data_IF_582171588325
#
_entry.id   IF_582171588325
#
_cell.length_a   1.000
_cell.length_b   1.000
_cell.length_c   1.000
_cell.angle_alpha   90.00
_cell.angle_beta   90.00
_cell.angle_gamma   90.00
#
_symmetry.space_group_name_H-M   'P 1'
#
loop_
_entity.id
_entity.type
_entity.pdbx_description
1 polymer ?
#
# COMPACT_ATOMS: atom_id res chain seq x y z
N UNK A 1 8.45 -22.28 16.63
CA UNK A 1 8.48 -21.28 16.26
C UNK A 1 8.23 -20.69 14.83
N UNK A 2 7.40 -20.92 14.31
CA UNK A 2 7.17 -20.44 12.93
C UNK A 2 6.52 -19.03 12.08
N UNK A 3 6.29 -18.26 12.90
CA UNK A 3 5.76 -17.45 12.89
C UNK A 3 6.22 -15.94 11.77
N UNK A 4 7.84 -16.20 11.83
CA UNK A 4 8.38 -15.62 11.35
C UNK A 4 8.60 -15.34 9.53
N UNK A 5 7.16 -16.53 8.93
CA UNK A 5 8.06 -16.76 7.66
C UNK A 5 7.06 -16.46 6.81
N UNK A 6 5.57 -16.57 6.45
CA UNK A 6 4.14 -16.89 6.51
C UNK A 6 3.71 -15.60 6.66
N UNK A 7 3.38 -14.38 6.11
CA UNK A 7 2.16 -13.95 5.91
C UNK A 7 1.23 -14.72 6.15
N UNK A 8 0.23 -14.12 7.43
CA UNK A 8 -1.02 -14.67 7.82
C UNK A 8 -2.76 -14.04 7.67
N UNK A 9 -3.32 -14.73 7.29
CA UNK A 9 -4.42 -13.88 7.19
C UNK A 9 -5.79 -14.14 8.09
N UNK A 10 -5.75 -13.87 9.14
CA UNK A 10 -6.86 -14.31 10.06
C UNK A 10 -8.66 -13.33 9.68
N UNK A 11 -9.27 -14.25 9.47
CA UNK A 11 -10.76 -13.57 9.17
C UNK A 11 -11.41 -13.97 10.51
N UNK A 12 -12.19 -12.91 10.97
CA UNK A 12 -12.90 -13.58 12.05
C UNK A 12 -14.41 -12.71 11.32
N UNK A 13 -15.21 -13.50 12.01
CA UNK A 13 -16.65 -13.29 11.73
C UNK A 13 -17.68 -13.00 12.62
N UNK A 14 -19.11 -12.24 12.81
CA UNK A 14 -19.72 -11.81 13.49
C UNK A 14 -19.21 -10.96 14.78
N UNK A 15 -17.94 -9.93 14.55
CA UNK A 15 -17.45 -9.50 15.46
C UNK A 15 -18.44 -8.06 15.74
N UNK A 16 -18.75 -7.61 17.01
CA UNK A 16 -19.80 -6.41 17.34
C UNK A 16 -18.45 -5.53 17.53
N UNK A 17 -18.96 -4.16 16.79
CA UNK A 17 -18.21 -3.42 17.26
C UNK A 17 -17.23 -2.65 18.67
N UNK A 18 -17.75 -2.71 19.36
CA UNK A 18 -16.68 -2.85 20.35
C UNK A 18 -15.40 -3.66 20.51
N UNK A 19 -15.92 -5.13 20.12
CA UNK A 19 -14.87 -5.66 19.93
C UNK A 19 -13.63 -5.64 19.22
N UNK A 20 -13.99 -4.89 18.20
CA UNK A 20 -13.83 -4.41 17.06
C UNK A 20 -12.40 -3.71 17.52
N UNK A 21 -13.05 -2.14 18.45
CA UNK A 21 -12.45 -1.48 18.74
C UNK A 21 -10.94 -2.38 19.73
N UNK A 22 -11.05 -3.60 20.43
CA UNK A 22 -10.41 -4.42 21.36
C UNK A 22 -9.40 -4.92 20.41
N UNK A 23 -9.85 -5.41 18.74
CA UNK A 23 -9.01 -5.94 17.90
C UNK A 23 -7.86 -4.82 17.85
N UNK A 24 -8.47 -3.50 17.34
CA UNK A 24 -7.86 -2.64 17.16
C UNK A 24 -6.61 -2.00 17.72
N UNK A 25 -6.94 -2.08 19.08
CA UNK A 25 -5.96 -1.89 20.37
C UNK A 25 -4.81 -2.48 20.22
N UNK A 26 -5.36 -4.08 20.35
CA UNK A 26 -4.47 -4.94 19.99
C UNK A 26 -3.49 -4.86 18.72
N UNK A 27 -3.59 -4.72 17.88
CA UNK A 27 -3.01 -4.88 16.36
C UNK A 27 -2.03 -3.22 16.66
N UNK A 28 -2.44 -2.35 17.38
CA UNK A 28 -1.39 -1.27 17.29
C UNK A 28 -0.31 -1.55 18.34
N UNK A 29 -0.52 -2.56 19.40
CA UNK A 29 0.57 -3.23 20.06
C UNK A 29 1.34 -4.29 19.90
N UNK A 30 0.94 -4.57 18.74
CA UNK A 30 1.66 -6.08 18.32
C UNK A 30 2.02 -5.81 16.00
N UNK A 31 1.57 -4.48 15.77
CA UNK A 31 2.39 -3.95 14.47
C UNK A 31 1.71 -5.17 13.73
N UNK A 32 0.78 -4.75 13.85
CA UNK A 32 -0.67 -5.87 13.04
C UNK A 32 -1.33 -5.01 11.51
N UNK A 33 -1.45 -5.15 10.80
CA UNK A 33 -2.48 -4.72 9.96
C UNK A 33 -4.00 -5.20 9.99
N UNK A 34 -4.91 -4.22 10.25
CA UNK A 34 -6.72 -4.62 10.75
C UNK A 34 -7.30 -3.99 9.55
N UNK A 35 -8.05 -4.85 9.03
CA UNK A 35 -9.47 -3.95 8.24
C UNK A 35 -10.54 -4.40 9.14
N UNK A 36 -11.63 -3.51 9.21
CA UNK A 36 -13.00 -3.84 9.30
C UNK A 36 -14.09 -3.45 8.33
N UNK A 37 -15.01 -4.14 8.80
CA UNK A 37 -16.06 -4.04 7.94
C UNK A 37 -17.83 -3.98 8.90
N UNK A 38 -17.98 -3.41 9.79
CA UNK A 38 -19.57 -3.49 10.58
C UNK A 38 -20.34 -3.78 9.93
N UNK A 39 -20.84 -3.51 8.68
CA UNK A 39 -21.94 -4.59 8.03
C UNK A 39 -21.79 -5.88 8.05
N UNK A 40 -20.55 -6.70 7.62
CA UNK A 40 -20.50 -8.16 7.47
C UNK A 40 -20.00 -8.60 8.78
N UNK A 41 -19.51 -7.69 9.69
CA UNK A 41 -19.50 -7.82 10.74
C UNK A 41 -17.81 -8.66 10.91
N UNK A 42 -17.38 -8.38 9.90
CA UNK A 42 -15.53 -9.41 9.34
C UNK A 42 -14.93 -8.24 9.86
N UNK A 43 -13.42 -8.37 10.75
CA UNK A 43 -12.27 -8.27 10.94
C UNK A 43 -11.50 -9.51 10.09
N UNK A 44 -10.55 -8.65 9.48
CA UNK A 44 -9.16 -9.31 8.06
C UNK A 44 -8.63 -8.65 9.44
N UNK A 45 -7.31 -9.78 9.58
CA UNK A 45 -5.99 -9.22 10.23
C UNK A 45 -4.76 -9.82 9.44
N UNK A 46 -3.99 -9.14 8.63
CA UNK A 46 -2.71 -9.27 8.15
C UNK A 46 -1.58 -9.30 8.81
N UNK A 47 -0.48 -10.13 8.87
CA UNK A 47 0.50 -10.55 9.37
C UNK A 47 1.52 -9.94 8.33
N UNK A 48 2.22 -8.94 8.17
CA UNK A 48 3.24 -8.54 6.80
C UNK A 48 4.47 -9.26 6.96
N UNK A 49 4.80 -9.91 5.99
CA UNK A 49 6.36 -10.38 6.20
C UNK A 49 7.14 -9.45 5.20
N UNK A 50 8.51 -9.70 5.53
CA UNK A 50 9.43 -8.99 5.23
C UNK A 50 9.28 -8.54 3.59
N UNK A 51 8.75 -8.99 2.58
CA UNK A 51 8.82 -8.85 1.18
C UNK A 51 7.13 -7.61 1.48
N UNK A 52 6.61 -7.64 1.88
CA UNK A 52 5.62 -6.96 2.25
C UNK A 52 5.84 -5.74 2.27
N UNK A 53 6.49 -5.57 3.89
CA UNK A 53 7.17 -4.86 4.78
C UNK A 53 7.77 -3.33 3.94
N UNK A 54 8.59 -4.19 3.39
CA UNK A 54 9.66 -3.82 2.03
C UNK A 54 9.25 -2.83 1.06
N UNK A 55 8.26 -2.73 0.89
CA UNK A 55 7.58 -1.80 -0.66
C UNK A 55 7.41 -0.30 -0.10
N UNK A 56 7.10 -0.44 1.57
CA UNK A 56 6.95 0.73 1.87
C UNK A 56 7.99 1.83 1.79
N UNK A 57 9.24 0.95 1.59
CA UNK A 57 10.28 1.80 1.65
C UNK A 57 10.75 2.55 0.67
N UNK A 58 9.81 1.90 -0.77
CA UNK A 58 9.96 2.56 -2.33
C UNK A 58 9.43 4.05 -2.49
N UNK A 59 8.48 4.03 -1.77
CA UNK A 59 7.54 5.25 -1.47
C UNK A 59 8.24 6.21 -0.73
N UNK A 60 8.57 5.66 0.61
CA UNK A 60 9.41 6.81 1.49
C UNK A 60 10.58 7.31 0.83
N UNK A 61 11.34 6.91 0.30
CA UNK A 61 12.24 7.31 -0.69
C UNK A 61 12.26 8.22 -1.88
N UNK A 62 10.76 7.52 -2.77
CA UNK A 62 10.32 8.42 -3.61
C UNK A 62 9.73 9.95 -2.85
N UNK A 63 9.11 10.06 -1.66
CA UNK A 63 8.60 11.33 -0.80
C UNK A 63 10.38 11.77 -0.15
N UNK A 64 10.70 11.39 -0.19
CA UNK A 64 12.09 12.07 0.16
C UNK A 64 12.50 12.57 -0.61
N UNK A 65 13.00 12.58 -2.05
CA UNK A 65 13.30 12.62 -3.06
C UNK A 65 12.20 13.80 -3.57
N UNK A 66 11.36 14.14 -3.22
CA UNK A 66 10.03 14.98 -3.86
C UNK A 66 10.55 16.33 -3.02
N UNK A 67 10.31 16.01 -1.93
CA UNK A 67 10.88 17.11 -0.30
C UNK A 67 11.88 17.83 -1.24
N UNK A 68 13.42 16.76 -1.35
CA UNK A 68 14.43 17.14 -1.73
C UNK A 68 14.63 18.25 -3.22
N UNK A 69 14.10 17.55 -3.67
CA UNK A 69 13.97 18.62 -5.04
C UNK A 69 12.66 19.75 -4.55
N UNK A 70 11.84 19.55 -4.15
CA UNK A 70 10.90 20.85 -3.83
C UNK A 70 11.25 21.70 -3.17
N UNK A 71 12.69 21.57 -2.21
CA UNK A 71 13.25 22.40 -0.90
C UNK A 71 11.88 22.83 0.04
N UNK A 72 11.16 21.04 0.08
CA UNK A 72 10.36 21.01 1.10
C UNK A 72 10.84 20.97 2.40
N UNK A 73 10.06 21.36 3.89
CA UNK A 73 10.22 20.99 5.39
C UNK A 73 10.27 19.82 5.26
N UNK A 74 10.42 18.77 6.36
CA UNK A 74 10.39 17.14 6.60
C UNK A 74 8.93 17.00 6.75
N UNK A 75 8.29 18.01 7.68
CA UNK A 75 6.21 18.23 7.80
C UNK A 75 5.64 18.08 6.66
N UNK A 76 6.07 18.63 5.45
CA UNK A 76 5.42 19.20 4.18
C UNK A 76 4.53 18.10 3.43
N UNK A 77 5.19 16.79 3.34
CA UNK A 77 4.61 15.71 2.94
C UNK A 77 5.23 14.22 3.23
N UNK A 78 5.11 13.43 3.48
CA UNK A 78 5.21 12.22 4.27
C UNK A 78 4.58 11.25 3.92
N UNK A 79 5.74 9.63 3.44
CA UNK A 79 4.88 8.42 3.62
C UNK A 79 5.22 7.70 4.89
N UNK A 80 3.47 7.32 5.43
CA UNK A 80 3.65 6.36 6.59
C UNK A 80 2.55 5.13 6.62
N UNK A 81 3.26 4.02 6.87
CA UNK A 81 2.78 3.19 6.75
C UNK A 81 1.74 2.76 8.40
N UNK A 82 0.53 1.80 8.19
CA UNK A 82 -0.22 1.18 9.32
C UNK A 82 -0.98 2.35 9.92
N UNK A 83 -1.33 3.52 9.50
CA UNK A 83 -2.36 4.51 10.00
C UNK A 83 -3.50 4.37 9.60
N UNK A 84 -4.66 4.49 10.52
CA UNK A 84 -6.27 4.39 10.36
C UNK A 84 -6.54 4.99 9.85
N UNK A 85 -7.49 4.58 8.46
CA UNK A 85 -8.52 5.57 8.28
C UNK A 85 -9.97 4.89 8.39
N UNK A 86 -10.49 5.78 9.09
CA UNK A 86 -12.00 5.88 9.19
C UNK A 86 -12.88 6.47 8.95
N UNK A 87 -12.71 7.50 7.96
CA UNK A 87 -13.67 8.57 7.87
C UNK A 87 -14.33 8.55 6.52
N UNK A 88 -14.73 7.63 6.26
CA UNK A 88 -15.71 7.33 4.78
C UNK A 88 -16.79 7.94 4.63
N UNK A 89 -17.62 7.94 3.50
CA UNK A 89 -18.73 8.17 3.64
C UNK A 89 -19.70 7.01 2.80
N UNK A 90 -20.84 7.12 3.04
CA UNK A 90 -22.48 6.26 1.40
C UNK A 90 -21.84 4.72 2.26
N UNK A 91 -22.07 3.78 1.42
CA UNK A 91 -21.93 2.13 1.58
C UNK A 91 -20.60 2.25 2.16
N UNK A 92 -19.67 2.88 2.58
CA UNK A 92 -18.21 2.39 3.23
C UNK A 92 -18.17 3.05 4.86
N UNK A 93 -19.28 4.05 4.79
CA UNK A 93 -19.66 4.10 6.36
C UNK A 93 -19.04 3.21 7.43
N UNK A 94 -18.26 3.87 8.55
CA UNK A 94 -17.95 3.08 9.69
C UNK A 94 -16.84 1.75 9.39
N UNK A 95 -16.51 1.66 8.12
CA UNK A 95 -15.04 0.72 7.61
C UNK A 95 -14.09 1.72 8.35
N UNK A 96 -12.91 0.18 8.63
CA UNK A 96 -11.83 0.89 8.87
C UNK A 96 -10.59 0.31 8.32
N UNK A 97 -9.93 0.58 8.13
CA UNK A 97 -8.94 0.43 6.81
C UNK A 97 -7.11 1.10 7.59
N UNK A 98 -6.20 -0.05 7.29
CA UNK A 98 -4.93 0.52 7.43
C UNK A 98 -4.46 0.56 6.13
N UNK A 99 -3.95 1.25 5.01
CA UNK A 99 -3.12 1.28 3.82
C UNK A 99 -1.62 0.71 4.44
N UNK A 100 -0.77 -0.01 3.53
CA UNK A 100 0.11 -0.25 3.70
C UNK A 100 1.47 0.86 3.57
N UNK A 101 1.27 1.85 2.31
CA UNK A 101 1.78 3.34 2.72
C UNK A 101 0.77 4.20 1.92
N UNK A 102 0.42 5.22 2.54
CA UNK A 102 0.14 6.60 2.69
C UNK A 102 0.74 7.86 2.42
N UNK A 103 1.18 8.51 1.67
CA UNK A 103 1.36 9.76 1.10
C UNK A 103 0.42 10.94 1.70
N UNK A 104 0.95 11.78 2.60
CA UNK A 104 -0.06 12.56 3.47
C UNK A 104 0.70 14.16 2.90
N UNK A 105 -0.26 14.91 2.62
CA UNK A 105 0.56 16.58 2.93
C UNK A 105 -0.41 17.26 4.25
N UNK A 106 0.16 18.15 4.79
CA UNK A 106 0.34 18.34 6.16
C UNK A 106 -1.09 19.39 6.35
N UNK A 107 -1.51 19.85 4.74
CA UNK A 107 -2.89 20.59 5.52
C UNK A 107 -4.08 19.86 4.78
N UNK A 108 -3.68 18.66 4.87
CA UNK A 108 -5.13 17.94 4.29
C UNK A 108 -5.32 16.31 4.88
N UNK A 109 -7.04 16.16 5.39
CA UNK A 109 -7.15 15.46 5.96
C UNK A 109 -6.80 13.78 5.50
N UNK A 110 -7.02 13.85 4.46
CA UNK A 110 -6.99 12.38 3.75
C UNK A 110 -5.20 12.57 3.32
N UNK A 111 -4.73 11.05 3.57
CA UNK A 111 -3.56 10.93 2.42
C UNK A 111 -4.34 11.10 0.92
N UNK A 112 -3.46 11.56 0.05
CA UNK A 112 -3.43 11.70 -1.69
C UNK A 112 -2.68 10.70 -2.53
N UNK A 113 -2.26 9.52 -1.85
CA UNK A 113 -1.90 8.37 -2.52
C UNK A 113 -1.96 7.57 -1.88
N UNK A 114 -2.59 6.16 -2.16
CA UNK A 114 -2.06 5.18 -0.76
C UNK A 114 -1.27 4.52 -2.08
N UNK A 115 -1.16 2.80 -1.35
CA UNK A 115 -0.05 1.82 -2.30
C UNK A 115 -0.88 0.21 -1.14
N UNK A 116 -1.64 -0.66 -1.49
CA UNK A 116 -1.85 -2.15 -1.04
C UNK A 116 -0.86 -3.10 -2.05
N UNK A 117 -0.17 -3.63 -1.05
CA UNK A 117 0.66 -4.96 -1.32
C UNK A 117 -0.12 -6.27 -1.16
N UNK A 118 -0.49 -6.94 -1.92
CA UNK A 118 -0.90 -8.20 -1.59
C UNK A 118 0.37 -9.89 -2.08
N UNK A 119 0.70 -10.45 -0.91
CA UNK A 119 1.74 -11.68 -0.62
C UNK A 119 0.90 -12.47 -0.61
N UNK A 120 -0.20 -12.88 -0.16
CA UNK A 120 -1.02 -14.13 0.25
C UNK A 120 -2.43 -13.93 -0.27
N UNK A 121 -3.01 -12.57 -0.36
CA UNK A 121 -4.08 -11.62 -0.34
C UNK A 121 -4.13 -12.01 -2.19
N UNK A 122 -5.61 -12.22 -2.25
CA UNK A 122 -5.84 -11.93 -3.93
C UNK A 122 -5.76 -10.74 -4.69
N UNK A 123 -5.56 -10.42 -5.85
CA UNK A 123 -5.58 -9.16 -6.25
C UNK A 123 -6.98 -8.88 -6.45
N UNK A 124 -8.30 -9.04 -6.58
CA UNK A 124 -9.47 -8.85 -6.25
C UNK A 124 -9.50 -8.19 -4.83
N UNK A 125 -9.12 -8.85 -3.77
CA UNK A 125 -9.19 -7.76 -2.31
C UNK A 125 -8.83 -6.36 -2.39
N UNK A 126 -7.32 -6.74 -3.04
CA UNK A 126 -6.93 -5.44 -3.66
C UNK A 126 -7.06 -4.40 -4.00
N UNK A 127 -8.31 -5.00 -4.96
CA UNK A 127 -9.35 -4.14 -6.30
C UNK A 127 -10.19 -3.41 -4.72
N UNK A 128 -10.76 -4.66 -4.08
CA UNK A 128 -12.05 -3.71 -3.01
C UNK A 128 -11.34 -2.82 -2.56
N UNK A 129 -9.60 -3.26 -2.03
CA UNK A 129 -9.08 -2.05 -0.97
C UNK A 129 -8.86 -0.86 -1.53
N UNK A 130 -8.51 -0.63 -2.65
CA UNK A 130 -8.57 0.85 -4.03
C UNK A 130 -9.88 1.08 -3.44
N UNK A 131 -10.84 0.39 -4.34
CA UNK A 131 -12.51 1.02 -4.24
C UNK A 131 -12.91 1.52 -3.05
N UNK A 132 -12.80 0.92 -1.92
CA UNK A 132 -12.75 1.32 -0.79
C UNK A 132 -12.16 2.50 -0.24
N UNK A 133 -11.09 2.73 -0.41
CA UNK A 133 -9.74 4.28 -0.21
C UNK A 133 -10.20 5.36 -1.48
N UNK A 134 -10.65 4.92 -2.41
CA UNK A 134 -11.20 6.03 -3.50
C UNK A 134 -12.59 6.35 -3.51
N UNK A 135 -13.42 5.44 -3.99
CA UNK A 135 -14.73 6.24 -3.79
C UNK A 135 -15.45 6.46 -1.97
N UNK A 136 -14.91 5.74 -0.88
CA UNK A 136 -15.30 5.78 0.25
C UNK A 136 -14.68 7.07 0.60
N UNK A 137 -13.70 7.71 0.36
CA UNK A 137 -12.91 9.15 0.64
C UNK A 137 -14.28 9.88 -0.62
N UNK A 138 -14.67 9.79 -1.81
CA UNK A 138 -15.28 10.46 -2.83
C UNK A 138 -14.01 11.18 -3.39
N UNK A 139 -12.70 10.33 -3.66
CA UNK A 139 -11.43 11.34 -3.94
C UNK A 139 -10.49 11.49 -3.55
N UNK A 140 -11.49 11.83 -2.34
CA UNK A 140 -9.53 12.89 -1.42
C UNK A 140 -8.59 12.35 -1.80
N UNK A 141 -8.64 10.58 -1.85
CA UNK A 141 -7.51 9.99 -2.49
C UNK A 141 -7.94 9.95 -3.57
N UNK A 142 -6.23 10.64 -4.10
CA UNK A 142 -6.30 10.64 -6.26
C UNK A 142 -6.33 9.06 -6.07
N UNK A 143 -5.08 8.12 -5.87
CA UNK A 143 -4.49 7.64 -6.55
C UNK A 143 -4.55 6.32 -5.75
N UNK A 144 -4.92 5.07 -5.73
CA UNK A 144 -4.23 3.78 -5.37
C UNK A 144 -3.29 2.95 -5.90
N UNK A 145 -2.48 2.19 -5.71
CA UNK A 145 -1.54 1.80 -6.12
C UNK A 145 -1.47 0.47 -5.65
N UNK A 146 -1.85 -0.85 -6.53
CA UNK A 146 -1.78 -2.07 -6.36
C UNK A 146 -0.48 -3.27 -6.95
N UNK A 147 -0.14 -3.35 -5.56
CA UNK A 147 1.10 -4.21 -5.90
C UNK A 147 1.04 -5.52 -5.74
N UNK A 148 0.72 -6.63 -6.38
CA UNK A 148 0.58 -7.67 -6.32
C UNK A 148 1.64 -8.61 -6.09
N UNK A 149 2.19 -9.40 -5.63
CA UNK A 149 3.50 -10.40 -5.26
C UNK A 149 3.00 -11.66 -5.41
N UNK A 150 3.31 -12.71 -5.89
CA UNK A 150 2.93 -13.84 -6.05
C UNK A 150 4.16 -14.96 -4.83
N UNK A 151 3.44 -14.92 -3.54
CA UNK A 151 4.37 -15.90 -2.69
C UNK A 151 4.90 -17.04 -3.49
N UNK A 152 6.77 -17.06 -2.64
CA UNK A 152 7.39 -17.93 -2.73
C UNK A 152 7.27 -19.14 -2.56
N UNK A 153 7.31 -20.71 -3.51
CA UNK A 153 7.39 -21.91 -3.03
C UNK A 153 8.40 -21.92 -2.02
N UNK A 154 8.01 -23.02 -1.46
CA UNK A 154 9.33 -23.49 -0.48
C UNK A 154 10.63 -24.09 -1.12
N UNK A 155 10.67 -24.17 -2.55
CA UNK A 155 11.94 -24.35 -3.28
C UNK A 155 12.60 -23.18 -3.95
N UNK A 156 11.60 -22.02 -4.06
CA UNK A 156 12.43 -20.87 -4.45
C UNK A 156 13.03 -19.71 -3.89
N UNK A 157 14.03 -19.19 -4.39
CA UNK A 157 14.68 -18.09 -3.90
C UNK A 157 14.63 -16.85 -4.22
N UNK A 158 13.68 -16.85 -5.71
CA UNK A 158 13.06 -15.62 -5.99
C UNK A 158 11.74 -15.46 -5.92
N UNK A 159 11.34 -14.15 -6.54
CA UNK A 159 10.00 -13.86 -6.75
C UNK A 159 9.62 -14.24 -8.22
N UNK A 160 8.80 -15.00 -8.88
CA UNK A 160 8.50 -15.49 -10.29
C UNK A 160 7.37 -14.52 -10.98
N UNK A 161 6.52 -14.01 -10.25
CA UNK A 161 5.74 -13.21 -10.48
C UNK A 161 5.28 -12.20 -9.87
N UNK A 162 5.03 -10.97 -10.35
CA UNK A 162 4.47 -9.32 -9.54
C UNK A 162 4.14 -8.86 -10.33
N UNK A 163 3.13 -7.95 -10.08
CA UNK A 163 2.69 -6.60 -11.02
C UNK A 163 2.17 -5.71 -10.15
N UNK A 164 1.89 -4.29 -10.55
CA UNK A 164 1.30 -3.48 -10.10
C UNK A 164 0.36 -3.04 -11.04
N UNK A 165 -0.43 -2.15 -10.62
CA UNK A 165 -1.45 -1.56 -11.35
C UNK A 165 -2.12 -0.30 -10.32
N UNK A 166 -2.37 0.43 -11.16
CA UNK A 166 -2.85 1.92 -10.40
C UNK A 166 -4.49 1.69 -10.52
N UNK A 167 -5.47 2.61 -9.69
CA UNK A 167 -6.49 3.11 -9.72
C UNK A 167 -6.75 4.34 -9.17
N UNK A 168 -7.17 5.31 -9.79
CA UNK A 168 -7.96 6.59 -9.76
C UNK A 168 -9.21 6.59 -9.54
N UNK A 169 -9.99 7.59 -9.04
CA UNK A 169 -11.52 8.15 -8.58
C UNK A 169 -11.85 8.90 -9.91
N UNK A 170 -12.66 8.40 -10.42
CA UNK A 170 -13.37 9.49 -11.36
C UNK A 170 -14.76 9.62 -11.34
N UNK A 171 -14.85 11.41 -11.05
CA UNK A 171 -15.61 11.69 -10.56
C UNK A 171 -16.99 11.98 -11.20
N UNK A 172 -16.91 12.06 -12.49
CA UNK A 172 -18.17 11.56 -13.69
C UNK A 172 -19.14 10.56 -13.26
N UNK A 173 -18.58 9.28 -12.79
CA UNK A 173 -18.81 8.04 -12.57
C UNK A 173 -18.98 8.11 -11.40
N UNK A 174 -18.36 8.44 -10.05
CA UNK A 174 -18.25 8.40 -8.71
C UNK A 174 -17.86 6.83 -8.38
N UNK A 175 -16.75 6.66 -9.24
CA UNK A 175 -16.12 5.31 -9.28
C UNK A 175 -15.09 5.04 -9.20
N UNK A 176 -14.09 3.93 -8.18
CA UNK A 176 -12.26 3.50 -8.89
C UNK A 176 -12.68 3.38 -10.07
N UNK A 177 -11.41 3.29 -11.29
CA UNK A 177 -11.35 3.18 -12.41
C UNK A 177 -10.08 2.57 -12.64
N UNK A 178 -9.24 1.59 -13.28
CA UNK A 178 -8.18 1.71 -13.59
C UNK A 178 -7.68 2.77 -14.34
N UNK A 179 -6.47 2.64 -13.75
CA UNK A 179 -5.57 3.71 -14.41
C UNK A 179 -4.80 3.52 -15.53
N UNK A 180 -5.14 3.26 -16.62
CA UNK A 180 -3.90 2.54 -17.70
C UNK A 180 -3.99 1.04 -17.59
N UNK A 181 -2.84 0.24 -17.69
CA UNK A 181 -2.79 -0.84 -18.01
C UNK A 181 -1.92 -1.44 -16.71
N UNK A 182 -2.56 -3.08 -16.60
CA UNK A 182 -1.56 -3.81 -15.45
C UNK A 182 0.08 -3.78 -16.36
N UNK A 183 1.02 -3.55 -15.09
CA UNK A 183 2.48 -3.42 -15.08
C UNK A 183 2.97 -4.93 -14.90
N UNK A 184 3.80 -5.64 -15.59
CA UNK A 184 4.70 -6.58 -15.32
C UNK A 184 6.27 -6.43 -14.53
N UNK A 185 6.60 -6.75 -13.28
CA UNK A 185 7.05 -6.81 -12.14
C UNK A 185 8.26 -7.48 -12.39
N UNK A 186 7.50 -9.10 -12.47
CA UNK A 186 8.56 -9.96 -12.62
C UNK A 186 7.52 -11.16 -13.33
N UNK A 187 8.25 -11.77 -14.35
CA UNK A 187 9.88 -11.65 -14.77
C UNK A 187 9.96 -10.20 -15.20
N UNK A 188 11.29 -9.96 -15.36
CA UNK A 188 11.26 -8.17 -15.28
C UNK A 188 11.33 -8.49 -16.77
N UNK A 189 10.36 -7.19 -17.52
CA UNK A 189 10.03 -7.30 -18.75
C UNK A 189 11.29 -6.76 -19.33
N UNK A 190 11.86 -6.40 -20.68
CA UNK A 190 12.66 -6.26 -21.70
C UNK A 190 12.69 -4.91 -21.46
N UNK A 191 11.31 -4.05 -21.30
CA UNK A 191 10.99 -2.68 -21.23
C UNK A 191 11.34 -1.80 -19.80
N UNK A 192 11.73 -2.65 -18.87
CA UNK A 192 11.68 -2.14 -17.44
C UNK A 192 12.05 -1.05 -17.20
N UNK A 193 13.46 -0.79 -17.95
CA UNK A 193 14.03 0.66 -17.64
C UNK A 193 12.71 1.71 -18.01
N UNK A 194 11.78 1.45 -18.87
CA UNK A 194 10.82 2.81 -19.29
C UNK A 194 9.96 2.76 -18.47
N UNK A 195 9.76 1.71 -17.76
CA UNK A 195 8.31 1.26 -16.58
C UNK A 195 8.22 2.57 -15.52
N UNK A 196 7.31 3.28 -15.37
CA UNK A 196 7.92 4.43 -14.40
C UNK A 196 6.26 4.91 -14.13
N UNK A 197 5.52 4.98 -13.02
CA UNK A 197 4.59 5.78 -12.50
C UNK A 197 4.51 7.34 -12.82
N UNK A 198 4.01 8.36 -13.61
CA UNK A 198 3.74 9.43 -13.20
C UNK A 198 2.28 9.92 -12.57
N UNK A 199 3.00 11.43 -11.89
CA UNK A 199 1.95 11.76 -11.22
C UNK A 199 2.07 13.20 -11.83
N UNK A 200 0.39 14.08 -11.39
CA UNK A 200 0.25 15.23 -11.36
C UNK A 200 0.31 15.66 -10.41
N UNK A 201 0.71 17.24 -10.26
CA UNK A 201 0.56 18.32 -9.24
C UNK A 201 -0.30 18.64 -8.22
N UNK A 202 -1.62 18.41 -9.10
CA UNK A 202 -2.79 18.59 -8.86
C UNK A 202 -3.50 17.32 -8.22
N UNK A 203 -2.81 16.05 -8.95
CA UNK A 203 -3.30 14.43 -8.00
C UNK A 203 -2.22 14.55 -6.37
N UNK A 204 -1.06 15.08 -6.27
CA UNK A 204 -0.90 14.74 -5.14
C UNK A 204 -0.87 15.93 -4.14
N UNK A 205 -0.75 17.13 -4.39
CA UNK A 205 -1.09 18.89 -3.87
C UNK A 205 -2.75 18.70 -3.49
N UNK A 206 -3.79 18.34 -4.56
CA UNK A 206 -5.30 18.27 -4.22
C UNK A 206 -5.39 20.01 -4.18
N UNK A 207 -5.82 20.59 -3.43
CA UNK A 207 -6.65 21.79 -2.89
C UNK A 207 -5.41 22.68 -2.19
N UNK A 208 -3.62 21.83 -1.96
CA UNK A 208 -2.25 22.91 -1.87
C UNK A 208 -2.24 23.52 -2.66
N UNK A 209 -2.20 22.90 -4.09
CA UNK A 209 -1.63 23.05 -5.03
C UNK A 209 -0.84 24.67 -5.40
N UNK A 210 -2.22 25.57 -5.42
CA UNK A 210 -2.23 26.68 -5.30
C UNK A 210 -1.68 27.75 -4.26
N UNK A 211 -1.47 26.83 -2.97
CA UNK A 211 -0.29 27.03 -2.00
C UNK A 211 0.86 27.06 -1.86
N UNK A 212 0.86 25.60 -2.05
CA UNK A 212 2.43 25.22 -2.61
C UNK A 212 3.17 25.62 -3.46
N UNK A 213 2.73 25.59 -4.83
CA UNK A 213 3.12 26.11 -5.84
C UNK A 213 4.80 25.51 -6.14
N UNK A 214 4.41 24.52 -6.24
CA UNK A 214 6.08 23.84 -6.68
C UNK A 214 6.89 24.31 -7.70
N UNK A 215 8.41 24.13 -7.42
CA UNK A 215 9.28 24.64 -8.43
C UNK A 215 9.41 23.94 -9.85
N UNK A 216 9.37 22.69 -9.39
CA UNK A 216 9.18 22.05 -10.61
C UNK A 216 8.07 21.99 -12.02
N UNK A 217 8.03 21.74 -12.79
CA UNK A 217 6.48 22.04 -13.33
C UNK A 217 5.92 20.42 -13.63
N UNK A 218 6.39 19.13 -12.82
CA UNK A 218 6.02 17.91 -13.00
C UNK A 218 6.60 17.34 -11.88
N UNK A 219 5.83 16.65 -10.89
CA UNK A 219 6.69 15.59 -9.71
C UNK A 219 7.57 14.50 -10.79
N UNK A 220 8.61 14.33 -9.96
CA UNK A 220 8.97 12.84 -9.67
C UNK A 220 8.50 11.93 -10.41
N UNK A 221 8.74 11.20 -11.24
CA UNK A 221 7.98 9.42 -11.63
C UNK A 221 8.61 8.82 -10.09
N UNK A 222 7.53 7.77 -9.73
CA UNK A 222 7.92 6.45 -9.21
C UNK A 222 8.40 5.68 -10.08
N UNK A 223 10.03 5.50 -9.32
CA UNK A 223 10.35 3.77 -11.10
C UNK A 223 10.00 2.70 -10.90
N UNK A 224 9.67 1.51 -11.27
CA UNK A 224 9.12 0.70 -11.14
C UNK A 224 10.56 -0.24 -10.97
N UNK A 225 11.58 0.17 -11.32
CA UNK A 225 13.26 -0.46 -10.92
C UNK A 225 13.73 -0.87 -9.60
N UNK A 226 12.97 0.55 -8.68
CA UNK A 226 13.36 0.69 -7.61
C UNK A 226 12.60 -0.26 -6.66
N UNK A 227 11.17 -0.39 -7.30
CA UNK A 227 10.10 -1.49 -6.38
C UNK A 227 10.63 -2.58 -6.53
N UNK A 228 11.51 -3.19 -7.70
CA UNK A 228 12.15 -4.89 -7.88
C UNK A 228 13.29 -4.81 -7.19
N UNK A 229 14.30 -3.52 -6.71
CA UNK A 229 14.94 -3.52 -6.10
C UNK A 229 14.77 -3.74 -5.16
N UNK A 230 13.72 -3.34 -4.65
CA UNK A 230 13.16 -3.03 -3.45
C UNK A 230 12.71 -4.76 -2.59
N UNK A 231 11.88 -5.48 -4.21
CA UNK A 231 11.24 -6.59 -3.91
C UNK A 231 12.21 -7.73 -3.30
N UNK A 232 13.10 -7.81 -4.79
CA UNK A 232 14.72 -8.46 -4.32
C UNK A 232 15.10 -8.44 -2.96
N UNK A 233 15.98 -6.91 -2.59
CA UNK A 233 16.86 -7.06 -1.29
C UNK A 233 15.93 -8.20 -0.10
N UNK A 234 14.71 -7.35 -0.14
CA UNK A 234 13.88 -7.96 1.09
C UNK A 234 13.14 -9.89 0.73
N UNK A 235 13.52 -9.75 -0.35
CA UNK A 235 13.18 -11.42 -0.81
C UNK A 235 14.34 -12.19 -0.34
N UNK A 236 15.60 -11.77 -0.39
CA UNK A 236 16.51 -12.29 0.10
C UNK A 236 16.95 -12.11 1.79
N UNK A 237 16.54 -11.34 2.23
CA UNK A 237 16.42 -11.43 3.28
C UNK A 237 15.24 -12.51 4.04
N UNK A 238 14.27 -12.80 3.45
CA UNK A 238 13.52 -13.73 3.84
C UNK A 238 13.65 -15.24 3.49
N UNK A 239 14.15 -15.48 2.54
CA UNK A 239 15.43 -16.55 2.05
C UNK A 239 16.10 -17.08 3.25
N UNK A 240 16.81 -16.13 3.70
CA UNK A 240 17.71 -16.15 4.41
C UNK A 240 17.65 -16.27 5.80
N UNK A 241 16.78 -15.90 6.56
CA UNK A 241 15.75 -16.38 7.45
C UNK A 241 15.23 -17.65 7.80
N UNK A 242 14.67 -17.80 6.40
CA UNK A 242 13.92 -19.00 6.49
C UNK A 242 14.90 -20.17 7.09
N UNK A 243 16.35 -20.14 5.68
CA UNK A 243 17.13 -21.31 5.98
C UNK A 243 17.59 -20.95 7.45
N UNK A 244 18.43 -19.95 8.11
CA UNK A 244 18.67 -20.14 9.68
C UNK A 244 17.64 -20.71 10.48
N UNK A 245 16.32 -20.66 9.99
CA UNK A 245 15.06 -21.59 11.26
C UNK A 245 15.02 -23.09 10.73
N UNK A 246 15.20 -22.86 9.75
CA UNK A 246 14.95 -24.59 9.34
C UNK A 246 16.29 -25.42 9.63
N UNK A 247 17.80 -24.19 9.61
CA UNK A 247 18.64 -25.39 10.60
C UNK A 247 18.49 -25.46 12.08
N UNK A 248 17.84 -24.88 12.72
CA UNK A 248 17.74 -24.80 14.30
C UNK A 248 16.59 -25.87 14.39
N UNK A 249 15.88 -26.13 13.72
CA UNK A 249 14.59 -27.32 14.01
C UNK A 249 14.88 -28.88 13.58
N UNK A 250 16.33 -29.19 13.28
CA UNK A 250 16.85 -30.61 12.86
C UNK A 250 17.72 -30.73 13.67
#
# INVERSE_FOLDING_TARGET
MDLLQKEEIVECHNIPEPRAEEFLELADRKNLKLSYNPHTKKIKIVLPNWIHSGCLNWVQDWVADLRRSEQWGRGTIWAAGEGELRVFAGEYANRIIMPDCAVFISALDYPTITMEVAYTETYENLKEDARLLLEGTAGEISIAILVKIVPLKPDESRVRSACVQLYEYDSLQNKAIPRGGRETLFPVPQNHASQKIEFSWGGILKTQLSQMQPASAKPPPLLLDDLRETINAYTDTHVRLRTRCGNLGN
#
